data_IF_418924713110
#
_entry.id   IF_418924713110
#
_cell.length_a   1.000
_cell.length_b   1.000
_cell.length_c   1.000
_cell.angle_alpha   90.00
_cell.angle_beta   90.00
_cell.angle_gamma   90.00
#
_symmetry.space_group_name_H-M   'P 1'
#
loop_
_entity.id
_entity.type
_entity.pdbx_description
1 polymer ?
#
# COMPACT_ATOMS: atom_id res chain seq x y z
N UNK A 1 5.79 30.35 -10.02
CA UNK A 1 4.68 29.44 -9.44
C UNK A 1 5.94 28.53 -8.35
N UNK A 2 5.31 27.87 -7.53
CA UNK A 2 6.16 27.33 -6.12
C UNK A 2 5.45 25.71 -6.40
N UNK A 3 6.17 24.93 -6.00
CA UNK A 3 5.47 23.39 -5.67
C UNK A 3 5.25 23.28 -4.22
N UNK A 4 4.37 23.37 -3.59
CA UNK A 4 4.54 23.08 -2.18
C UNK A 4 3.72 22.54 -1.21
N UNK A 5 3.49 21.41 -2.56
CA UNK A 5 2.51 20.12 -1.97
C UNK A 5 3.79 19.33 -1.02
N UNK A 6 3.16 18.18 -0.89
CA UNK A 6 4.30 17.01 0.22
C UNK A 6 5.68 16.64 -0.74
N UNK A 7 6.16 16.47 0.34
CA UNK A 7 7.72 15.84 -0.57
C UNK A 7 7.68 14.49 -0.42
N UNK A 8 6.89 14.50 -1.73
CA UNK A 8 6.84 13.03 -2.33
C UNK A 8 5.95 12.68 -3.58
N UNK A 9 5.66 11.75 -3.90
CA UNK A 9 5.59 10.94 -5.24
C UNK A 9 4.17 11.93 -5.61
N UNK A 10 2.90 11.77 -4.85
CA UNK A 10 1.97 12.03 -5.00
C UNK A 10 1.72 13.82 -5.41
N UNK A 11 2.26 14.20 -4.16
CA UNK A 11 2.69 15.68 -4.43
C UNK A 11 3.34 16.33 -5.78
N UNK A 12 4.21 15.61 -6.02
CA UNK A 12 4.91 15.83 -7.58
C UNK A 12 3.50 15.83 -8.31
N UNK A 13 2.96 14.86 -8.55
CA UNK A 13 1.81 14.63 -9.65
C UNK A 13 0.89 15.39 -9.20
N UNK A 14 0.47 15.91 -8.16
CA UNK A 14 -0.86 16.40 -7.91
C UNK A 14 -0.55 18.15 -8.70
N UNK A 15 0.46 18.74 -8.67
CA UNK A 15 1.06 19.59 -9.09
C UNK A 15 1.37 19.68 -10.54
N UNK A 16 1.97 18.63 -11.08
CA UNK A 16 2.30 18.72 -12.32
C UNK A 16 0.56 18.37 -13.45
N UNK A 17 -0.22 17.39 -12.58
CA UNK A 17 -0.98 17.78 -13.52
C UNK A 17 -1.83 19.29 -13.55
N UNK A 18 -2.01 19.69 -12.36
CA UNK A 18 -2.85 21.14 -12.67
C UNK A 18 -1.91 21.65 -13.33
N UNK A 19 -0.55 22.47 -13.13
CA UNK A 19 0.11 22.97 -14.45
C UNK A 19 -0.01 22.79 -15.62
N UNK A 20 -0.02 21.49 -15.88
CA UNK A 20 -0.07 20.51 -17.54
C UNK A 20 -1.99 21.46 -17.70
N UNK A 21 -2.58 21.02 -16.89
CA UNK A 21 -3.87 21.24 -17.24
C UNK A 21 -3.89 22.81 -17.57
N UNK A 22 -3.34 23.66 -17.09
CA UNK A 22 -3.51 25.32 -16.97
C UNK A 22 -2.66 25.56 -18.54
N UNK A 23 -2.10 24.93 -18.88
CA UNK A 23 -2.15 25.54 -20.63
C UNK A 23 -0.56 26.25 -20.10
N UNK A 24 -0.04 27.29 -19.18
CA UNK A 24 0.88 28.08 -19.06
C UNK A 24 1.88 27.76 -19.05
N UNK A 25 2.96 28.40 -19.19
CA UNK A 25 4.47 28.11 -18.92
C UNK A 25 5.03 29.07 -17.89
N UNK A 26 4.82 28.89 -16.36
CA UNK A 26 5.18 30.13 -15.83
C UNK A 26 6.61 29.30 -15.34
N UNK A 27 7.59 30.04 -14.71
CA UNK A 27 8.28 29.30 -14.16
C UNK A 27 8.37 28.71 -13.00
N UNK A 28 8.50 27.66 -12.67
CA UNK A 28 7.83 26.47 -11.38
C UNK A 28 9.51 26.04 -10.93
N UNK A 29 9.47 26.19 -9.57
CA UNK A 29 10.46 25.96 -8.72
C UNK A 29 9.54 25.08 -7.62
N UNK A 30 10.44 24.18 -6.73
CA UNK A 30 10.14 23.43 -5.83
C UNK A 30 10.53 23.53 -4.38
N UNK A 31 9.49 23.66 -3.51
CA UNK A 31 9.76 23.93 -1.87
C UNK A 31 10.11 22.26 -1.17
N UNK A 32 10.83 21.69 -0.86
CA UNK A 32 11.05 20.60 -0.24
C UNK A 32 11.24 20.49 0.92
N UNK A 33 9.94 20.37 1.59
CA UNK A 33 9.95 20.31 3.37
C UNK A 33 9.54 18.62 3.52
N UNK A 34 10.53 18.83 4.58
CA UNK A 34 11.20 17.64 5.48
C UNK A 34 10.31 17.73 6.81
N UNK A 35 9.71 18.92 7.67
CA UNK A 35 9.12 19.24 8.90
C UNK A 35 8.65 20.44 8.74
N UNK A 36 7.04 20.84 9.23
CA UNK A 36 6.11 21.59 9.32
C UNK A 36 6.87 23.00 10.72
N UNK A 37 7.74 22.63 10.91
CA UNK A 37 8.24 23.71 11.89
C UNK A 37 8.51 25.00 11.20
N UNK A 38 8.48 26.21 11.33
CA UNK A 38 8.38 27.26 10.92
C UNK A 38 9.70 27.63 10.48
N UNK A 39 11.08 27.20 11.27
CA UNK A 39 12.61 27.42 11.16
C UNK A 39 12.61 26.64 9.96
N UNK A 40 11.91 25.17 9.84
CA UNK A 40 12.50 24.17 8.88
C UNK A 40 11.56 25.05 7.46
N UNK A 41 10.07 25.33 7.13
CA UNK A 41 9.89 26.35 6.20
C UNK A 41 10.79 27.30 6.02
N UNK A 42 10.93 28.42 6.48
CA UNK A 42 11.74 29.40 6.20
C UNK A 42 13.16 29.48 5.70
N UNK A 43 14.11 28.27 6.11
CA UNK A 43 15.05 27.81 5.26
C UNK A 43 14.61 26.73 4.34
N UNK A 44 13.69 26.12 4.14
CA UNK A 44 13.34 25.66 2.55
C UNK A 44 12.75 26.78 1.49
N UNK A 45 11.89 27.49 2.25
CA UNK A 45 12.03 28.98 1.00
C UNK A 45 13.23 29.46 0.50
N UNK A 46 14.21 29.76 1.54
CA UNK A 46 15.42 30.47 0.96
C UNK A 46 16.31 29.19 0.42
N UNK A 47 15.54 28.30 0.03
CA UNK A 47 16.54 26.93 -0.41
C UNK A 47 15.95 26.32 -1.34
N UNK A 48 14.81 27.03 -2.76
CA UNK A 48 14.10 26.14 -3.39
C UNK A 48 14.70 25.65 -4.50
N UNK A 49 14.36 24.06 -4.66
CA UNK A 49 15.14 23.33 -5.81
C UNK A 49 14.54 23.69 -7.30
N UNK A 50 15.17 23.89 -8.47
CA UNK A 50 14.66 23.96 -9.84
C UNK A 50 13.65 22.35 -9.73
N UNK A 51 12.53 22.47 -10.66
CA UNK A 51 11.62 21.55 -10.78
C UNK A 51 12.15 20.82 -11.51
N UNK A 52 13.38 20.17 -11.78
CA UNK A 52 14.03 18.98 -12.67
C UNK A 52 14.58 17.99 -11.23
N UNK A 53 14.98 18.85 -10.23
CA UNK A 53 15.03 17.92 -8.85
C UNK A 53 15.06 16.65 -8.49
N UNK A 54 13.21 17.16 -9.25
CA UNK A 54 12.41 15.73 -8.45
C UNK A 54 11.67 15.12 -10.27
N UNK A 55 11.96 15.63 -11.54
CA UNK A 55 11.86 14.96 -11.99
C UNK A 55 11.50 13.71 -11.96
N UNK A 56 12.52 13.18 -11.75
CA UNK A 56 12.50 11.28 -11.86
C UNK A 56 11.18 10.54 -11.15
N UNK A 57 11.01 11.34 -9.59
CA UNK A 57 9.50 11.25 -8.70
C UNK A 57 8.28 11.47 -9.38
N UNK A 58 8.49 12.41 -10.18
CA UNK A 58 7.33 12.46 -10.88
C UNK A 58 6.60 11.77 -11.80
N UNK A 59 7.68 11.89 -12.69
CA UNK A 59 7.54 10.39 -13.83
C UNK A 59 7.41 9.37 -13.29
N UNK A 60 8.27 8.76 -12.45
CA UNK A 60 7.15 7.54 -11.62
C UNK A 60 5.82 7.96 -11.10
N UNK A 61 5.72 8.48 -10.55
CA UNK A 61 4.41 9.22 -9.85
C UNK A 61 3.34 9.14 -11.47
N UNK A 62 3.51 9.46 -12.39
CA UNK A 62 2.61 9.24 -13.45
C UNK A 62 2.47 8.59 -13.95
N UNK A 63 3.58 7.46 -14.26
CA UNK A 63 3.64 5.99 -15.07
C UNK A 63 2.94 5.52 -14.09
N UNK A 64 3.10 5.56 -12.46
CA UNK A 64 1.92 4.59 -11.95
C UNK A 64 0.52 4.85 -12.21
N UNK A 65 0.70 6.48 -12.03
CA UNK A 65 -1.01 6.59 -12.03
C UNK A 65 -1.95 6.00 -13.07
N UNK A 66 -1.00 6.21 -14.45
CA UNK A 66 -1.28 5.28 -15.82
C UNK A 66 -1.31 3.97 -15.92
N UNK A 67 -0.81 3.18 -14.99
CA UNK A 67 -0.56 1.68 -15.41
C UNK A 67 -1.19 1.59 -13.88
N UNK A 68 -1.75 2.08 -13.07
CA UNK A 68 -3.16 1.63 -12.03
C UNK A 68 -4.22 2.14 -13.00
N UNK A 69 -4.33 3.09 -13.54
CA UNK A 69 -5.77 3.41 -14.66
C UNK A 69 -5.93 2.34 -15.54
N UNK A 70 -4.78 2.10 -16.22
CA UNK A 70 -4.98 1.22 -17.54
C UNK A 70 -5.37 -0.06 -17.08
N UNK A 71 -4.86 -1.06 -15.71
CA UNK A 71 -5.15 -2.14 -15.01
C UNK A 71 -6.51 -2.14 -14.32
N UNK A 72 -6.69 -1.25 -14.07
CA UNK A 72 -7.81 -0.97 -13.29
C UNK A 72 -9.16 -1.17 -14.07
N UNK A 73 -9.49 -0.13 -15.39
CA UNK A 73 -10.41 0.23 -16.05
C UNK A 73 -10.70 -1.43 -16.74
N UNK A 74 -9.88 -1.56 -17.56
CA UNK A 74 -9.49 -2.64 -18.71
C UNK A 74 -10.61 -4.12 -17.77
N UNK A 75 -9.32 -4.23 -16.49
CA UNK A 75 -9.99 -5.52 -15.96
C UNK A 75 -11.22 -5.58 -15.07
N UNK A 76 -11.25 -4.25 -14.59
CA UNK A 76 -13.24 -4.65 -13.78
C UNK A 76 -13.53 -4.10 -15.16
N UNK A 77 -13.91 -3.75 -16.54
CA UNK A 77 -14.41 -3.37 -17.83
C UNK A 77 -14.78 -5.05 -18.02
N UNK A 78 -13.93 -5.62 -18.23
CA UNK A 78 -13.82 -7.24 -18.61
C UNK A 78 -14.76 -8.08 -17.51
N UNK A 79 -13.62 -8.11 -16.58
CA UNK A 79 -14.55 -9.00 -15.30
C UNK A 79 -16.17 -8.85 -14.79
N UNK A 80 -16.85 -7.57 -15.35
CA UNK A 80 -17.91 -7.33 -14.92
C UNK A 80 -18.35 -7.86 -16.45
N UNK A 81 -18.01 -7.87 -17.56
CA UNK A 81 -18.94 -8.07 -18.14
C UNK A 81 -19.17 -9.35 -18.30
N UNK A 82 -17.83 -10.70 -18.31
CA UNK A 82 -17.16 -11.97 -18.04
C UNK A 82 -18.87 -12.34 -17.32
N UNK A 83 -18.81 -12.10 -15.34
CA UNK A 83 -19.49 -12.45 -14.80
C UNK A 83 -21.25 -12.03 -15.13
N UNK A 84 -21.60 -11.15 -15.81
CA UNK A 84 -22.48 -11.05 -15.98
C UNK A 84 -23.04 -9.74 -15.64
N UNK A 85 -22.04 -9.13 -14.64
CA UNK A 85 -22.64 -7.97 -13.79
C UNK A 85 -23.68 -7.17 -14.53
N UNK A 86 -23.00 -6.79 -15.59
CA UNK A 86 -23.64 -5.77 -16.99
C UNK A 86 -25.27 -5.94 -16.87
N UNK A 87 -25.45 -6.88 -16.71
CA UNK A 87 -27.24 -7.31 -16.49
C UNK A 87 -27.22 -7.03 -15.65
N UNK A 88 -26.78 -7.96 -14.18
CA UNK A 88 -27.56 -7.21 -13.23
C UNK A 88 -26.83 -5.91 -12.61
N UNK A 89 -26.67 -4.82 -13.03
CA UNK A 89 -26.15 -3.99 -12.94
C UNK A 89 -25.42 -3.62 -11.95
N UNK A 90 -24.66 -4.20 -11.70
CA UNK A 90 -23.21 -4.87 -10.71
C UNK A 90 -21.89 -4.65 -11.77
N UNK A 91 -20.73 -4.16 -10.54
CA UNK A 91 -19.41 -3.77 -10.85
C UNK A 91 -18.72 -4.38 -10.19
N UNK A 92 -17.64 -5.73 -11.18
CA UNK A 92 -16.71 -6.46 -10.37
C UNK A 92 -15.63 -6.14 -10.13
N UNK A 93 -14.81 -5.30 -9.39
CA UNK A 93 -13.92 -3.91 -9.44
C UNK A 93 -12.57 -4.70 -9.18
N UNK A 94 -11.27 -4.87 -10.52
CA UNK A 94 -10.27 -5.96 -10.44
C UNK A 94 -9.17 -4.31 -10.41
N UNK A 95 -7.98 -4.51 -10.13
CA UNK A 95 -6.81 -3.80 -10.23
C UNK A 95 -5.59 -4.29 -9.42
N UNK A 96 -4.47 -3.70 -10.06
CA UNK A 96 -2.84 -3.89 -9.98
C UNK A 96 -2.74 -4.18 -8.47
N UNK A 97 -3.53 -3.65 -7.39
CA UNK A 97 -3.14 -3.81 -6.19
C UNK A 97 -4.31 -4.62 -5.68
N UNK A 98 -5.69 -4.26 -5.82
CA UNK A 98 -6.91 -4.95 -4.83
C UNK A 98 -6.89 -6.30 -5.06
N UNK A 99 -6.53 -6.76 -6.26
CA UNK A 99 -6.52 -8.38 -7.03
C UNK A 99 -5.28 -8.99 -6.13
N UNK A 100 -4.50 -9.03 -6.36
CA UNK A 100 -3.58 -9.80 -5.64
C UNK A 100 -3.52 -9.57 -4.39
N UNK A 101 -4.27 -8.49 -3.53
CA UNK A 101 -4.09 -8.52 -1.98
C UNK A 101 -5.76 -9.44 -1.93
N UNK A 102 -6.56 -9.47 -2.81
CA UNK A 102 -7.78 -10.06 -2.85
C UNK A 102 -7.05 -11.81 -2.53
N UNK A 103 -6.30 -12.43 -3.87
CA UNK A 103 -5.37 -13.55 -3.88
C UNK A 103 -5.18 -13.94 -2.83
N UNK A 104 -4.23 -13.19 -1.94
CA UNK A 104 -3.75 -13.40 -0.54
C UNK A 104 -4.58 -13.88 -0.10
N UNK A 105 -6.09 -13.47 0.25
CA UNK A 105 -6.64 -13.93 1.35
C UNK A 105 -7.20 -15.18 0.60
N UNK A 106 -7.92 -15.46 -0.40
CA UNK A 106 -8.37 -16.65 -0.65
C UNK A 106 -7.98 -17.57 -0.98
N UNK A 107 -6.52 -17.38 -0.91
CA UNK A 107 -5.45 -18.75 -1.02
C UNK A 107 -5.31 -19.46 0.63
N UNK A 108 -5.41 -18.46 1.35
CA UNK A 108 -5.31 -18.45 2.70
C UNK A 108 -6.52 -19.48 3.49
N UNK A 109 -7.72 -18.57 2.99
CA UNK A 109 -8.64 -19.45 3.07
C UNK A 109 -8.73 -20.97 2.71
N UNK A 110 -8.56 -21.15 1.32
CA UNK A 110 -8.22 -22.79 0.61
C UNK A 110 -7.71 -23.16 1.58
N UNK A 111 -6.35 -22.73 2.22
CA UNK A 111 -5.66 -23.98 2.86
C UNK A 111 -6.37 -24.06 3.87
N UNK A 112 -6.86 -23.15 4.65
CA UNK A 112 -7.83 -23.34 6.05
C UNK A 112 -8.80 -24.58 5.70
N UNK A 113 -9.37 -24.54 4.64
CA UNK A 113 -10.83 -25.36 4.25
C UNK A 113 -10.15 -26.72 4.22
N UNK A 114 -9.15 -26.80 3.26
CA UNK A 114 -8.05 -28.10 3.17
C UNK A 114 -7.13 -28.19 3.54
N UNK A 115 -7.10 -27.57 5.17
CA UNK A 115 -6.38 -28.40 6.49
C UNK A 115 -6.92 -29.56 6.77
N UNK A 116 -6.06 -30.62 6.22
CA UNK A 116 -6.51 -32.19 7.32
C UNK A 116 -5.41 -32.30 8.86
N UNK A 117 -6.07 -32.01 9.91
CA UNK A 117 -5.22 -31.85 11.08
C UNK A 117 -4.45 -33.77 11.13
N UNK A 118 -3.49 -33.70 11.61
CA UNK A 118 -2.27 -34.75 11.20
C UNK A 118 -2.00 -34.74 12.72
N UNK A 119 -2.05 -36.05 13.50
CA UNK A 119 -1.77 -36.77 15.12
C UNK A 119 -0.51 -36.11 15.13
N UNK A 120 0.44 -35.78 15.84
CA UNK A 120 1.59 -35.33 16.24
C UNK A 120 1.79 -35.53 17.76
N UNK A 121 2.83 -35.97 18.23
CA UNK A 121 3.39 -36.14 20.01
C UNK A 121 3.87 -34.82 20.16
N UNK A 122 4.02 -34.27 21.19
CA UNK A 122 4.87 -33.51 21.94
C UNK A 122 5.33 -34.26 23.38
N UNK A 123 6.67 -34.23 23.59
CA UNK A 123 7.10 -34.23 25.00
C UNK A 123 6.96 -33.36 25.69
N UNK A 124 5.87 -33.26 26.98
CA UNK A 124 5.90 -32.29 27.89
C UNK A 124 7.29 -33.06 29.06
N UNK A 125 7.84 -32.44 29.84
CA UNK A 125 8.76 -32.54 31.26
C UNK A 125 8.71 -31.23 32.21
N UNK A 126 8.01 -31.89 33.65
CA UNK A 126 7.93 -30.99 34.15
C UNK A 126 9.76 -31.29 35.00
N UNK A 127 10.12 -30.32 35.39
CA UNK A 127 11.49 -29.90 36.04
C UNK A 127 11.51 -29.17 37.47
N UNK A 128 11.84 -29.68 38.47
CA UNK A 128 12.17 -28.96 39.63
C UNK A 128 13.66 -28.67 40.04
N UNK A 129 13.61 -27.38 40.42
CA UNK A 129 15.01 -27.31 40.89
C UNK A 129 15.32 -27.47 42.44
N UNK A 130 16.24 -27.03 43.10
CA UNK A 130 16.26 -27.05 44.39
C UNK A 130 15.84 -25.50 44.92
N UNK A 131 15.58 -24.69 43.98
CA UNK A 131 14.90 -23.72 44.43
C UNK A 131 13.56 -23.30 44.36
N UNK A 132 12.59 -24.25 43.80
CA UNK A 132 11.34 -24.05 43.47
C UNK A 132 10.98 -25.02 42.11
N UNK A 133 9.87 -24.75 41.52
CA UNK A 133 9.23 -24.96 39.95
C UNK A 133 9.95 -24.10 38.70
N UNK A 134 10.33 -24.45 38.20
CA UNK A 134 10.23 -23.94 36.97
C UNK A 134 9.23 -23.25 35.82
N UNK A 135 9.12 -22.36 36.15
CA UNK A 135 7.80 -21.81 35.14
C UNK A 135 7.68 -22.30 34.02
N UNK A 136 6.52 -22.94 33.91
CA UNK A 136 5.74 -23.77 32.15
C UNK A 136 5.87 -22.94 31.28
N UNK A 137 6.34 -22.73 30.12
CA UNK A 137 6.53 -22.31 28.96
C UNK A 137 4.71 -22.44 28.81
N UNK A 138 3.92 -20.76 28.47
CA UNK A 138 2.16 -20.77 29.03
C UNK A 138 1.99 -21.62 27.53
N UNK A 139 1.11 -22.43 27.53
CA UNK A 139 0.42 -22.69 26.63
C UNK A 139 0.27 -22.16 25.45
N UNK A 140 0.56 -22.59 23.96
CA UNK A 140 -0.09 -21.79 22.90
C UNK A 140 -1.69 -21.25 23.24
N UNK A 141 -1.97 -20.15 22.51
CA UNK A 141 -3.75 -19.88 22.68
C UNK A 141 -4.13 -20.74 21.30
N UNK A 142 -3.80 -21.00 20.38
CA UNK A 142 -4.48 -22.15 20.01
C UNK A 142 -4.30 -23.59 19.98
N UNK A 143 -5.06 -23.90 21.65
CA UNK A 143 -5.54 -24.83 21.91
C UNK A 143 -7.21 -25.29 21.42
N UNK A 144 -7.16 -26.19 20.12
CA UNK A 144 -8.60 -26.14 19.80
C UNK A 144 -8.92 -27.40 21.36
N UNK A 145 -9.76 -27.14 21.88
CA UNK A 145 -10.47 -27.90 22.59
C UNK A 145 -11.75 -28.86 21.59
N UNK A 146 -11.41 -29.99 21.86
CA UNK A 146 -12.21 -31.44 20.99
C UNK A 146 -13.76 -31.11 21.03
#
# INVERSE_FOLDING_TARGET
MVNACDAGREGELILHNIYTLTGRKLPLQRLWLTSMTNTSILASFANLLPESAKEGLRDSAVARSQADWLVGMNATRFSTIRIGGALRRESYSAGRVQTPTLMLIVERELEIRRFVPKTFWKIEANFSVAAGQLPRRRPSPWRHRP
#
